data_IF_212714777546
#
_entry.id   IF_212714777546
#
_cell.length_a   1.000
_cell.length_b   1.000
_cell.length_c   1.000
_cell.angle_alpha   90.00
_cell.angle_beta   90.00
_cell.angle_gamma   90.00
#
_symmetry.space_group_name_H-M   'P 1'
#
loop_
_entity.id
_entity.type
_entity.pdbx_description
1 polymer ?
#
# COMPACT_ATOMS: atom_id res chain seq x y z
N UNK A 1 -35.02 -4.97 -0.18
CA UNK A 1 -34.69 -5.99 -1.45
C UNK A 1 -34.84 -4.87 -2.35
N UNK A 2 -34.63 -3.50 -2.95
CA UNK A 2 -34.21 -2.88 -4.33
C UNK A 2 -32.96 -2.82 -4.33
N UNK A 3 -32.21 -2.75 -3.34
CA UNK A 3 -30.34 -2.36 -3.46
C UNK A 3 -29.68 -3.35 -4.48
N UNK A 4 -29.89 -4.59 -4.20
CA UNK A 4 -29.53 -5.46 -4.94
C UNK A 4 -29.87 -5.77 -6.28
N UNK A 5 -31.39 -5.26 -6.61
CA UNK A 5 -31.22 -5.50 -8.06
C UNK A 5 -30.93 -4.69 -9.16
N UNK A 6 -30.91 -3.32 -8.30
CA UNK A 6 -30.19 -1.88 -9.18
C UNK A 6 -28.57 -2.34 -9.22
N UNK A 7 -28.15 -3.09 -8.36
CA UNK A 7 -26.66 -3.46 -8.26
C UNK A 7 -26.50 -3.92 -9.78
N UNK A 8 -27.37 -5.41 -9.70
CA UNK A 8 -26.94 -6.21 -10.83
C UNK A 8 -27.33 -5.85 -12.39
N UNK A 9 -28.31 -4.89 -12.47
CA UNK A 9 -29.12 -3.95 -13.66
C UNK A 9 -27.63 -3.12 -13.73
N UNK A 10 -27.01 -2.53 -13.20
CA UNK A 10 -25.74 -1.55 -13.16
C UNK A 10 -24.63 -2.10 -13.97
N UNK A 11 -24.05 -3.25 -13.51
CA UNK A 11 -23.05 -4.18 -13.85
C UNK A 11 -23.18 -4.89 -14.99
N UNK A 12 -24.52 -5.15 -15.21
CA UNK A 12 -24.45 -5.82 -16.77
C UNK A 12 -24.43 -4.52 -18.04
N UNK A 13 -24.80 -3.24 -17.66
CA UNK A 13 -24.28 -2.63 -18.87
C UNK A 13 -23.46 -1.75 -18.80
N UNK A 14 -22.43 -2.33 -17.72
CA UNK A 14 -20.74 -1.89 -18.01
C UNK A 14 -20.48 -2.49 -18.78
N UNK A 15 -20.63 -3.95 -18.68
CA UNK A 15 -20.36 -5.05 -19.33
C UNK A 15 -20.13 -4.92 -20.48
N UNK A 16 -21.49 -4.11 -21.27
CA UNK A 16 -22.11 -3.89 -22.40
C UNK A 16 -20.94 -2.96 -23.53
N UNK A 17 -21.02 -1.90 -22.32
CA UNK A 17 -20.12 -0.74 -22.84
C UNK A 17 -18.60 -0.88 -22.95
N UNK A 18 -18.04 -1.94 -22.14
CA UNK A 18 -16.40 -2.02 -22.38
C UNK A 18 -16.32 -3.23 -23.58
N UNK A 19 -17.51 -4.07 -23.92
CA UNK A 19 -17.38 -4.78 -25.11
C UNK A 19 -17.85 -3.77 -26.46
N UNK A 20 -18.20 -3.06 -26.19
CA UNK A 20 -18.64 -2.41 -27.60
C UNK A 20 -17.38 -1.39 -28.21
N UNK A 21 -16.71 -0.98 -26.87
CA UNK A 21 -15.33 -0.63 -26.87
C UNK A 21 -14.18 -1.59 -27.80
N UNK A 22 -14.38 -3.08 -26.94
CA UNK A 22 -13.13 -4.19 -26.98
C UNK A 22 -13.56 -5.60 -27.25
N UNK A 23 -14.47 -4.95 -28.47
CA UNK A 23 -15.47 -6.23 -29.29
C UNK A 23 -13.86 -7.76 -29.52
N UNK A 24 -12.80 -7.29 -29.34
CA UNK A 24 -11.92 -8.58 -29.37
C UNK A 24 -11.59 -8.78 -27.63
N UNK A 25 -12.14 -8.62 -26.86
CA UNK A 25 -12.11 -8.99 -25.49
C UNK A 25 -12.39 -10.45 -25.29
N UNK A 26 -11.89 -11.27 -24.65
CA UNK A 26 -12.31 -12.67 -25.23
C UNK A 26 -12.85 -12.66 -23.32
N UNK A 27 -12.70 -11.84 -22.22
CA UNK A 27 -13.29 -12.00 -21.25
C UNK A 27 -13.31 -10.57 -20.47
N UNK A 28 -14.60 -10.30 -19.81
CA UNK A 28 -14.79 -8.71 -19.48
C UNK A 28 -15.32 -9.36 -17.75
N UNK A 29 -14.29 -8.80 -17.02
CA UNK A 29 -15.02 -9.01 -15.47
C UNK A 29 -14.10 -8.01 -14.21
N UNK A 30 -14.47 -8.15 -12.78
CA UNK A 30 -14.45 -7.12 -12.17
C UNK A 30 -12.95 -7.26 -11.61
N UNK A 31 -12.10 -6.14 -11.87
CA UNK A 31 -10.42 -6.63 -11.67
C UNK A 31 -10.26 -5.48 -10.97
N UNK A 32 -8.75 -5.66 -9.88
CA UNK A 32 -8.40 -5.13 -9.07
C UNK A 32 -7.05 -5.37 -9.29
N UNK A 33 -5.96 -4.20 -8.94
CA UNK A 33 -4.68 -4.12 -8.79
C UNK A 33 -4.32 -3.76 -7.46
N UNK A 34 -3.47 -4.70 -6.69
CA UNK A 34 -2.85 -4.57 -5.08
C UNK A 34 -2.72 -2.93 -4.76
N UNK A 35 -3.00 -2.53 -3.51
CA UNK A 35 -3.19 -3.38 -2.29
C UNK A 35 -4.64 -2.39 -1.47
N UNK A 36 -5.45 -2.40 -1.87
CA UNK A 36 -6.91 -2.06 -1.33
C UNK A 36 -8.01 -2.38 -2.40
N UNK A 37 -9.17 -3.18 -1.69
CA UNK A 37 -10.07 -3.06 -2.30
C UNK A 37 -11.36 -1.52 -2.44
N UNK A 38 -10.17 -0.72 -3.10
CA UNK A 38 -10.96 0.87 -3.26
C UNK A 38 -11.45 0.89 -4.56
N UNK A 39 -11.14 0.32 -5.49
CA UNK A 39 -11.39 0.49 -6.68
C UNK A 39 -11.77 -0.68 -7.27
N UNK A 40 -13.08 -0.86 -7.50
CA UNK A 40 -14.11 -1.74 -8.21
C UNK A 40 -14.09 -1.49 -9.33
N UNK A 41 -12.83 -1.89 -10.46
CA UNK A 41 -12.26 -1.81 -11.86
C UNK A 41 -13.52 -3.02 -12.82
N UNK A 42 -13.03 -2.68 -13.79
CA UNK A 42 -13.83 -3.75 -15.11
C UNK A 42 -12.49 -3.84 -15.93
N UNK A 43 -12.02 -4.87 -16.22
CA UNK A 43 -10.90 -5.76 -17.13
C UNK A 43 -11.97 -6.01 -18.09
N UNK A 44 -11.55 -5.47 -19.43
CA UNK A 44 -11.18 -6.43 -20.75
C UNK A 44 -10.20 -6.60 -21.02
N UNK A 45 -10.20 -8.39 -21.27
CA UNK A 45 -8.89 -9.07 -21.11
C UNK A 45 -9.28 -9.05 -22.71
N UNK A 46 -8.18 -8.80 -23.63
CA UNK A 46 -7.62 -9.16 -25.25
C UNK A 46 -6.47 -10.56 -24.83
N UNK A 47 -5.67 -11.22 -26.20
CA UNK A 47 -4.66 -11.05 -26.48
C UNK A 47 -3.64 -10.95 -25.72
N UNK A 48 -3.53 -9.67 -26.11
CA UNK A 48 -1.91 -9.25 -25.54
C UNK A 48 -2.43 -8.61 -24.48
N UNK A 49 -3.16 -7.97 -24.40
CA UNK A 49 -3.03 -6.63 -23.26
C UNK A 49 -4.62 -6.80 -22.39
N UNK A 50 -4.56 -6.35 -20.91
CA UNK A 50 -5.62 -6.38 -20.29
C UNK A 50 -5.89 -4.65 -20.05
N UNK A 51 -6.87 -4.16 -20.21
CA UNK A 51 -7.29 -2.96 -20.39
C UNK A 51 -8.18 -2.42 -18.62
N UNK A 52 -8.14 -2.14 -17.80
CA UNK A 52 -9.00 -1.34 -16.97
C UNK A 52 -9.84 -0.45 -16.49
N UNK A 53 -11.00 -0.26 -16.58
CA UNK A 53 -11.68 0.46 -16.03
C UNK A 53 -12.84 0.48 -15.09
N UNK A 54 -12.87 2.57 -15.01
CA UNK A 54 -13.65 2.20 -13.37
C UNK A 54 -14.95 3.27 -14.44
N UNK A 55 -15.91 3.16 -13.70
CA UNK A 55 -17.21 4.25 -13.92
C UNK A 55 -17.11 5.07 -12.95
N UNK A 56 -17.49 6.46 -13.73
CA UNK A 56 -17.68 7.70 -13.36
C UNK A 56 -18.94 8.10 -12.77
N UNK A 57 -19.47 8.51 -11.82
CA UNK A 57 -20.62 9.10 -11.11
C UNK A 57 -21.45 9.05 -12.26
N UNK A 58 -21.06 10.10 -13.43
CA UNK A 58 -21.43 10.40 -14.62
C UNK A 58 -21.81 9.05 -15.52
N UNK A 59 -21.81 7.69 -14.89
CA UNK A 59 -21.97 6.50 -16.20
C UNK A 59 -20.96 6.76 -17.07
N UNK A 60 -19.61 7.04 -17.21
CA UNK A 60 -19.10 7.26 -18.57
C UNK A 60 -17.46 6.31 -18.09
N UNK A 61 -17.38 5.83 -18.76
CA UNK A 61 -16.26 5.05 -18.88
C UNK A 61 -14.81 5.41 -18.54
N UNK A 62 -13.93 5.52 -17.73
CA UNK A 62 -12.68 5.80 -17.51
C UNK A 62 -11.49 4.69 -17.29
N UNK A 63 -10.58 4.78 -18.59
CA UNK A 63 -9.60 4.13 -18.43
C UNK A 63 -8.36 4.18 -17.38
N UNK A 64 -8.08 2.96 -16.46
CA UNK A 64 -7.54 3.90 -15.17
C UNK A 64 -5.98 2.96 -15.57
N UNK A 65 -5.68 2.31 -16.34
CA UNK A 65 -4.71 1.41 -16.94
C UNK A 65 -5.02 0.17 -17.50
N UNK A 66 -3.36 0.18 -18.46
CA UNK A 66 -3.16 -1.02 -19.64
C UNK A 66 -1.76 -1.58 -19.01
N UNK A 67 -2.12 -2.80 -19.25
CA UNK A 67 -1.24 -3.40 -18.53
C UNK A 67 -0.84 -4.84 -19.55
N UNK A 68 0.45 -4.61 -20.31
CA UNK A 68 0.31 -6.14 -21.36
C UNK A 68 0.74 -7.05 -20.34
N UNK A 69 0.25 -8.49 -20.85
CA UNK A 69 0.38 -10.12 -20.87
C UNK A 69 1.70 -10.36 -20.73
N UNK A 70 2.63 -10.49 -18.78
CA UNK A 70 3.93 -11.39 -19.11
C UNK A 70 3.84 -13.07 -19.89
N UNK A 71 5.16 -13.12 -20.51
CA UNK A 71 4.99 -13.97 -21.38
C UNK A 71 6.25 -15.19 -20.88
N UNK A 72 6.29 -16.19 -20.67
CA UNK A 72 6.82 -17.38 -20.17
C UNK A 72 7.38 -16.78 -18.61
N UNK A 73 6.34 -16.45 -18.17
CA UNK A 73 7.11 -15.76 -16.53
C UNK A 73 6.00 -17.28 -15.60
N UNK A 74 6.77 -17.07 -14.25
CA UNK A 74 6.62 -18.14 -13.58
C UNK A 74 5.58 -17.12 -12.61
N UNK A 75 4.37 -17.41 -11.96
CA UNK A 75 3.68 -17.09 -11.07
C UNK A 75 2.80 -17.41 -9.87
N UNK A 76 2.26 -17.32 -8.96
CA UNK A 76 1.45 -17.98 -8.32
C UNK A 76 -0.05 -17.57 -8.46
N UNK A 77 -1.06 -18.16 -8.13
CA UNK A 77 -2.07 -17.92 -8.05
C UNK A 77 -2.92 -18.61 -6.75
N UNK A 78 -3.96 -17.65 -6.28
CA UNK A 78 -4.59 -18.72 -5.12
C UNK A 78 -6.33 -18.34 -5.30
N UNK A 79 -6.88 -19.29 -5.82
CA UNK A 79 -8.13 -19.67 -5.91
C UNK A 79 -9.14 -19.46 -4.80
N UNK A 80 -10.00 -18.62 -4.93
CA UNK A 80 -11.51 -18.68 -3.62
C UNK A 80 -12.44 -18.58 -4.30
N UNK A 81 -13.58 -18.86 -3.35
CA UNK A 81 -14.93 -18.91 -4.08
C UNK A 81 -15.57 -18.08 -5.11
N UNK A 82 -15.32 -16.84 -4.49
CA UNK A 82 -15.56 -15.88 -5.53
C UNK A 82 -14.47 -14.77 -6.21
N UNK A 83 -13.00 -15.49 -6.22
CA UNK A 83 -12.03 -14.85 -6.59
C UNK A 83 -10.97 -15.28 -6.63
N UNK A 84 -10.15 -15.02 -7.76
CA UNK A 84 -8.80 -15.32 -7.66
C UNK A 84 -7.58 -14.84 -7.76
N UNK A 85 -6.50 -14.59 -6.70
CA UNK A 85 -5.06 -13.48 -6.81
C UNK A 85 -4.11 -14.25 -7.30
N UNK A 86 -3.28 -13.54 -8.63
CA UNK A 86 -2.83 -13.57 -9.19
C UNK A 86 -1.18 -12.97 -8.75
N UNK A 87 -0.24 -13.25 -8.44
CA UNK A 87 0.78 -12.53 -8.65
C UNK A 87 2.15 -13.07 -9.71
N UNK A 88 2.97 -12.00 -10.69
CA UNK A 88 3.08 -12.75 -11.88
C UNK A 88 3.84 -11.08 -12.18
N UNK A 89 5.29 -11.35 -12.40
CA UNK A 89 6.15 -10.27 -12.90
C UNK A 89 6.38 -9.60 -11.81
N UNK A 90 5.95 -9.48 -10.47
CA UNK A 90 5.80 -8.05 -9.46
C UNK A 90 3.86 -7.74 -9.85
N UNK A 91 3.51 -7.85 -10.98
CA UNK A 91 1.59 -8.00 -10.79
C UNK A 91 1.09 -8.18 -10.11
N UNK A 92 0.34 -7.82 -9.05
CA UNK A 92 -0.49 -8.89 -8.33
C UNK A 92 -1.99 -8.20 -8.38
N UNK A 93 -2.61 -9.43 -9.02
CA UNK A 93 -3.99 -9.27 -10.06
C UNK A 93 -5.02 -9.80 -9.08
N UNK A 94 -6.49 -9.14 -9.10
CA UNK A 94 -7.44 -9.90 -8.58
C UNK A 94 -8.58 -9.91 -9.68
N UNK A 95 -9.31 -10.90 -9.57
CA UNK A 95 -10.76 -11.22 -10.87
C UNK A 95 -11.43 -11.98 -10.22
N UNK A 96 -12.79 -11.20 -9.89
CA UNK A 96 -14.09 -12.27 -9.57
C UNK A 96 -14.59 -13.20 -10.50
N UNK A 97 -14.91 -14.19 -9.77
CA UNK A 97 -15.97 -15.20 -10.51
C UNK A 97 -15.01 -16.05 -11.66
N UNK A 98 -14.38 -15.46 -12.67
CA UNK A 98 -13.64 -16.12 -13.95
C UNK A 98 -11.87 -16.57 -13.68
N UNK A 99 -11.49 -16.52 -12.25
CA UNK A 99 -10.18 -16.70 -12.41
C UNK A 99 -9.72 -17.63 -13.11
N UNK A 100 -9.96 -19.01 -13.07
CA UNK A 100 -9.66 -20.40 -13.70
C UNK A 100 -9.41 -20.25 -14.95
N UNK A 101 -10.56 -19.30 -15.59
CA UNK A 101 -10.18 -19.50 -16.72
C UNK A 101 -9.22 -18.56 -17.82
N UNK A 102 -9.03 -17.36 -16.26
CA UNK A 102 -7.75 -16.61 -16.67
C UNK A 102 -6.17 -17.42 -16.38
N UNK A 103 -6.49 -18.78 -15.78
CA UNK A 103 -5.19 -18.86 -15.30
C UNK A 103 -5.08 -20.16 -16.69
N UNK A 104 -5.85 -20.39 -17.42
CA UNK A 104 -6.10 -21.39 -18.01
C UNK A 104 -5.44 -20.45 -19.71
N UNK A 105 -6.06 -19.27 -19.96
CA UNK A 105 -5.42 -18.55 -20.94
C UNK A 105 -3.77 -18.40 -20.76
N UNK A 106 -3.45 -18.05 -19.51
CA UNK A 106 -1.87 -17.61 -19.12
C UNK A 106 -1.17 -19.11 -19.33
N UNK A 107 -1.67 -20.08 -19.47
CA UNK A 107 -1.01 -21.36 -19.26
C UNK A 107 -0.61 -21.47 -21.02
N UNK A 108 -1.83 -21.73 -21.75
CA UNK A 108 -2.04 -21.88 -22.81
C UNK A 108 -1.04 -21.05 -24.00
N UNK A 109 -1.72 -19.94 -23.75
CA UNK A 109 -1.42 -18.86 -24.92
C UNK A 109 -0.26 -18.14 -24.57
N UNK A 110 0.53 -17.58 -23.15
CA UNK A 110 1.30 -17.23 -22.82
C UNK A 110 2.37 -18.09 -22.53
N UNK A 111 2.41 -19.36 -21.83
CA UNK A 111 3.19 -20.31 -21.49
C UNK A 111 3.82 -20.13 -20.19
N UNK A 112 3.08 -19.41 -19.53
CA UNK A 112 3.43 -19.33 -18.10
C UNK A 112 2.85 -20.14 -17.37
N UNK A 113 3.86 -20.14 -16.19
CA UNK A 113 3.58 -21.39 -15.08
C UNK A 113 3.20 -20.73 -13.77
N UNK A 114 2.09 -21.69 -13.23
CA UNK A 114 1.71 -21.12 -11.89
C UNK A 114 1.83 -22.26 -10.99
N UNK A 115 2.50 -21.94 -9.63
CA UNK A 115 2.55 -22.76 -8.48
C UNK A 115 1.17 -22.12 -7.87
N UNK A 116 0.27 -23.49 -7.79
CA UNK A 116 -1.09 -22.95 -6.82
C UNK A 116 0.03 -23.08 -5.53
N UNK A 117 -0.74 -22.20 -4.41
CA UNK A 117 -0.48 -21.87 -3.32
C UNK A 117 -1.46 -23.13 -2.17
N UNK A 118 -0.04 -24.11 -1.70
CA UNK A 118 -0.57 -25.45 -1.04
C UNK A 118 -0.92 -24.72 -0.09
N UNK A 119 -2.62 -24.86 0.54
CA UNK A 119 -2.65 -24.32 1.59
C UNK A 119 -3.42 -25.75 2.55
N UNK A 120 -3.44 -26.43 4.18
CA UNK A 120 -3.66 -27.35 4.45
C UNK A 120 -5.15 -27.40 4.22
N UNK A 121 -5.97 -28.56 3.72
CA UNK A 121 -7.19 -28.57 3.56
C UNK A 121 -8.31 -28.33 4.70
N UNK A 122 -7.61 -28.06 6.10
CA UNK A 122 -8.62 -28.03 7.29
C UNK A 122 -8.93 -26.13 6.93
N UNK A 123 -8.41 -25.47 6.34
CA UNK A 123 -8.71 -24.00 6.27
C UNK A 123 -9.81 -23.87 4.66
N UNK A 124 -9.73 -24.88 4.31
CA UNK A 124 -10.98 -24.70 3.07
C UNK A 124 -12.37 -24.84 3.31
N UNK A 125 -12.47 -25.66 5.32
CA UNK A 125 -13.68 -25.72 5.68
C UNK A 125 -14.43 -24.92 6.30
N UNK A 126 -15.39 -24.51 5.66
CA UNK A 126 -16.73 -23.47 6.28
C UNK A 126 -17.00 -23.63 8.22
N UNK A 127 -16.51 -22.38 8.74
CA UNK A 127 -16.05 -22.23 10.07
C UNK A 127 -14.92 -22.55 10.56
N UNK A 128 -13.77 -23.47 9.94
CA UNK A 128 -12.68 -23.61 10.91
C UNK A 128 -11.74 -22.83 10.14
N UNK A 129 -12.06 -21.63 9.27
CA UNK A 129 -11.04 -20.42 8.64
C UNK A 129 -10.80 -19.42 9.67
N UNK A 130 -11.70 -19.31 10.96
CA UNK A 130 -11.40 -18.04 11.52
C UNK A 130 -10.74 -18.07 12.50
N UNK A 131 -10.39 -19.51 12.71
CA UNK A 131 -9.56 -20.00 14.25
C UNK A 131 -10.41 -19.56 15.65
N UNK A 132 -11.85 -19.00 15.45
CA UNK A 132 -12.12 -18.56 16.45
C UNK A 132 -13.17 -19.79 16.94
N UNK A 133 -12.88 -19.88 18.38
CA UNK A 133 -13.12 -21.22 19.01
C UNK A 133 -15.03 -21.22 18.65
N UNK A 134 -15.71 -20.61 18.84
CA UNK A 134 -17.13 -20.40 18.75
C UNK A 134 -17.69 -20.97 17.26
N UNK A 135 -16.82 -20.28 16.37
CA UNK A 135 -17.45 -20.50 14.71
C UNK A 135 -16.83 -22.01 14.35
N UNK A 136 -15.69 -22.70 14.99
CA UNK A 136 -15.64 -23.78 14.94
C UNK A 136 -16.49 -25.12 15.83
N UNK A 137 -16.96 -24.29 17.00
CA UNK A 137 -18.15 -25.33 17.59
C UNK A 137 -19.16 -25.22 16.77
N UNK A 138 -20.03 -24.05 16.06
CA UNK A 138 -20.84 -23.77 15.44
C UNK A 138 -20.96 -25.09 14.11
N UNK A 139 -19.77 -24.84 13.31
CA UNK A 139 -19.50 -25.69 12.60
C UNK A 139 -19.31 -27.37 12.70
N UNK A 140 -18.83 -27.67 13.71
CA UNK A 140 -18.59 -28.72 14.34
C UNK A 140 -19.96 -29.49 13.88
N UNK A 141 -20.68 -28.65 15.05
CA UNK A 141 -22.67 -29.16 14.99
C UNK A 141 -23.41 -29.53 14.07
N UNK A 142 -23.01 -28.78 13.27
CA UNK A 142 -23.84 -28.75 11.90
C UNK A 142 -23.36 -29.45 11.03
N UNK A 143 -21.79 -30.20 11.32
CA UNK A 143 -21.31 -31.00 10.22
C UNK A 143 -22.01 -32.69 11.30
N UNK A 144 -21.59 -32.70 12.20
CA UNK A 144 -22.15 -33.88 12.91
C UNK A 144 -23.96 -33.83 12.88
N UNK A 145 -24.76 -32.85 12.14
CA UNK A 145 -25.80 -33.04 12.39
C UNK A 145 -26.24 -33.39 11.07
N UNK A 146 -25.12 -33.34 10.03
CA UNK A 146 -25.69 -33.61 8.44
C UNK A 146 -24.93 -35.02 8.63
N UNK A 147 -23.52 -35.51 8.99
CA UNK A 147 -23.22 -36.52 8.76
C UNK A 147 -23.29 -37.98 9.27
N UNK A 148 -24.26 -37.30 10.60
CA UNK A 148 -25.32 -38.62 11.57
C UNK A 148 -25.79 -39.01 10.78
N UNK A 149 -26.98 -38.60 10.37
CA UNK A 149 -28.51 -39.33 9.29
C UNK A 149 -27.47 -39.47 7.86
N UNK A 150 -26.20 -39.19 7.36
CA UNK A 150 -26.39 -39.65 6.27
C UNK A 150 -25.26 -41.01 6.60
N UNK A 151 -24.40 -41.15 7.67
CA UNK A 151 -23.88 -42.26 8.24
C UNK A 151 -25.13 -43.39 8.62
N UNK A 152 -26.31 -43.14 9.86
CA UNK A 152 -27.00 -43.45 9.97
C UNK A 152 -27.65 -44.17 9.18
N UNK A 153 -28.17 -43.52 7.85
CA UNK A 153 -28.84 -43.70 6.86
C UNK A 153 -28.21 -44.79 5.97
N UNK A 154 -26.94 -45.09 5.99
CA UNK A 154 -26.12 -46.28 5.48
C UNK A 154 -26.29 -47.44 6.07
N UNK A 155 -26.25 -47.37 7.20
CA UNK A 155 -25.84 -48.25 8.23
C UNK A 155 -27.66 -49.03 8.46
N UNK A 156 -28.93 -48.71 8.08
CA UNK A 156 -30.11 -49.28 8.06
C UNK A 156 -30.11 -50.21 7.13
N UNK A 157 -29.41 -50.25 6.05
CA UNK A 157 -29.27 -51.11 4.83
C UNK A 157 -28.31 -51.93 4.82
N UNK A 158 -27.55 -52.61 5.96
CA UNK A 158 -26.41 -53.63 6.16
C UNK A 158 -27.50 -54.76 6.95
N UNK A 159 -28.41 -55.49 7.10
CA UNK A 159 -28.91 -56.99 7.99
C UNK A 159 -28.38 -58.03 7.18
N UNK A 160 -27.01 -58.33 8.80
CA UNK A 160 -26.92 -59.78 8.52
C UNK A 160 -25.18 -59.82 7.25
N UNK A 161 -24.21 -59.59 8.20
CA UNK A 161 -23.53 -60.76 8.46
C UNK A 161 -22.45 -60.34 8.68
N UNK A 162 -21.65 -60.52 10.19
CA UNK A 162 -20.16 -61.11 10.51
C UNK A 162 -20.35 -61.46 12.10
N UNK A 163 -20.34 -62.66 12.45
CA UNK A 163 -20.03 -63.41 13.38
C UNK A 163 -18.46 -63.35 13.96
N UNK A 164 -17.99 -61.91 14.63
CA UNK A 164 -16.62 -61.78 14.67
C UNK A 164 -16.01 -62.61 15.58
N UNK A 165 -14.87 -63.40 15.20
CA UNK A 165 -14.29 -64.18 16.16
C UNK A 165 -14.02 -63.69 17.53
N UNK A 166 -14.54 -64.43 18.48
CA UNK A 166 -13.60 -63.80 19.88
C UNK A 166 -12.60 -63.48 20.45
N UNK A 167 -11.79 -64.39 19.56
CA UNK A 167 -10.18 -63.62 19.21
C UNK A 167 -9.55 -62.32 19.03
N UNK A 168 -10.62 -62.17 17.73
CA UNK A 168 -10.30 -60.59 17.12
C UNK A 168 -10.79 -59.61 17.99
N UNK A 169 -11.94 -59.88 18.53
CA UNK A 169 -12.86 -58.91 20.29
C UNK A 169 -11.09 -58.61 20.39
N UNK A 170 -10.76 -59.44 21.03
CA UNK A 170 -9.98 -59.18 22.43
C UNK A 170 -8.12 -58.72 21.51
N UNK A 171 -8.38 -58.85 20.48
CA UNK A 171 -6.74 -58.18 20.15
C UNK A 171 -7.37 -56.97 19.52
N UNK A 172 -8.40 -56.54 19.18
CA UNK A 172 -8.77 -55.18 18.73
C UNK A 172 -9.09 -54.51 20.03
N UNK A 173 -9.51 -54.96 21.47
CA UNK A 173 -9.22 -53.97 22.86
C UNK A 173 -7.71 -54.14 23.41
N UNK A 174 -6.78 -55.09 23.01
CA UNK A 174 -5.66 -54.75 23.56
C UNK A 174 -5.04 -53.64 22.77
N UNK A 175 -5.01 -53.38 21.23
CA UNK A 175 -4.75 -52.57 20.25
C UNK A 175 -4.92 -51.12 20.72
N UNK A 176 -6.67 -51.26 21.26
CA UNK A 176 -7.13 -50.02 21.25
C UNK A 176 -6.86 -49.52 22.67
N UNK A 177 -6.41 -50.18 23.99
CA UNK A 177 -5.99 -49.72 25.21
C UNK A 177 -4.10 -49.43 24.93
N UNK A 178 -3.68 -49.77 24.29
CA UNK A 178 -2.55 -49.38 23.76
C UNK A 178 -2.42 -48.42 23.10
N UNK A 179 -3.29 -48.09 21.84
CA UNK A 179 -3.60 -46.53 21.50
C UNK A 179 -3.90 -45.55 22.22
N UNK A 180 -4.80 -45.65 23.26
CA UNK A 180 -5.25 -45.21 24.35
C UNK A 180 -3.89 -44.67 25.20
N UNK A 181 -2.87 -45.14 25.44
CA UNK A 181 -1.77 -45.49 26.68
C UNK A 181 -0.97 -44.18 25.42
N UNK A 182 -0.84 -44.07 24.16
CA UNK A 182 0.12 -43.36 23.36
C UNK A 182 -0.70 -42.33 23.41
N UNK A 183 -1.98 -41.80 22.93
CA UNK A 183 -3.25 -40.91 23.18
C UNK A 183 -2.45 -39.76 24.29
N UNK A 184 -2.53 -40.62 25.42
CA UNK A 184 -2.34 -40.09 26.77
C UNK A 184 -1.11 -39.36 27.18
N UNK A 185 0.00 -39.97 26.35
CA UNK A 185 1.58 -39.23 26.58
C UNK A 185 1.55 -38.24 25.61
N UNK A 186 1.08 -38.71 24.47
CA UNK A 186 1.26 -37.51 23.63
C UNK A 186 0.11 -36.26 23.85
N UNK A 187 -1.21 -36.04 24.77
CA UNK A 187 -1.17 -35.27 25.32
C UNK A 187 -0.43 -34.14 26.69
N UNK A 188 0.04 -35.58 27.29
CA UNK A 188 1.12 -34.60 27.99
C UNK A 188 1.58 -33.79 27.74
N UNK A 189 2.87 -34.56 26.22
CA UNK A 189 3.70 -33.68 25.73
C UNK A 189 3.10 -32.64 25.12
N UNK A 190 1.82 -32.43 24.49
CA UNK A 190 1.17 -31.28 24.03
C UNK A 190 1.16 -30.62 25.30
N UNK A 191 0.28 -30.63 26.60
CA UNK A 191 0.21 -29.85 27.03
C UNK A 191 1.47 -29.44 28.26
N UNK A 192 2.16 -30.16 28.43
CA UNK A 192 4.15 -29.41 28.77
C UNK A 192 4.70 -28.25 27.83
N UNK A 193 4.34 -28.33 25.87
CA UNK A 193 4.70 -27.73 24.99
C UNK A 193 3.79 -26.58 25.33
N UNK A 194 2.31 -26.67 25.20
CA UNK A 194 1.66 -25.13 25.35
C UNK A 194 2.16 -24.25 27.03
N UNK A 195 2.55 -24.77 27.48
CA UNK A 195 3.00 -24.15 28.96
C UNK A 195 4.35 -23.45 28.44
N UNK A 196 5.26 -24.29 27.48
CA UNK A 196 6.87 -23.77 26.80
C UNK A 196 6.09 -22.41 26.06
N UNK A 197 5.63 -22.51 25.41
CA UNK A 197 5.22 -21.24 24.10
C UNK A 197 4.12 -20.18 24.93
N UNK A 198 3.15 -20.63 26.17
CA UNK A 198 2.97 -19.49 26.96
C UNK A 198 4.08 -18.54 27.42
N UNK A 199 5.38 -19.25 28.19
CA UNK A 199 6.24 -18.48 28.74
C UNK A 199 6.98 -18.26 27.76
N UNK A 200 7.39 -18.69 26.37
CA UNK A 200 7.98 -17.75 25.45
C UNK A 200 7.41 -16.76 25.06
N UNK A 201 6.02 -16.53 24.81
CA UNK A 201 4.96 -15.23 24.15
C UNK A 201 5.56 -14.69 25.38
N UNK A 202 5.26 -14.72 26.62
CA UNK A 202 5.48 -13.97 27.94
C UNK A 202 6.76 -13.17 27.53
N UNK A 203 8.00 -13.72 27.54
CA UNK A 203 9.09 -13.29 27.67
C UNK A 203 9.07 -12.18 25.68
N UNK A 204 8.85 -12.93 25.24
CA UNK A 204 8.76 -11.98 23.88
C UNK A 204 8.04 -10.72 24.07
N UNK A 205 7.25 -10.89 24.32
CA UNK A 205 6.44 -9.29 24.54
C UNK A 205 7.19 -8.41 25.42
N UNK A 206 7.59 -8.89 26.77
CA UNK A 206 8.59 -8.20 27.78
C UNK A 206 9.71 -7.57 26.85
N UNK A 207 10.23 -8.73 25.76
CA UNK A 207 11.34 -7.81 25.06
C UNK A 207 10.97 -6.91 24.19
N UNK A 208 9.89 -6.84 23.58
CA UNK A 208 8.96 -5.85 22.09
C UNK A 208 8.59 -5.00 23.39
N UNK A 209 8.27 -4.71 24.28
CA UNK A 209 8.06 -3.79 25.40
C UNK A 209 9.17 -2.52 25.39
N UNK A 210 9.88 -3.75 25.85
CA UNK A 210 11.88 -3.19 26.39
C UNK A 210 12.08 -2.58 25.32
N UNK A 211 12.26 -2.80 24.32
CA UNK A 211 12.70 -2.59 22.80
C UNK A 211 11.98 -1.40 21.85
N UNK A 212 10.40 -0.94 22.54
CA UNK A 212 9.77 -0.12 21.81
C UNK A 212 10.23 1.18 23.28
N UNK A 213 9.97 0.80 23.72
CA UNK A 213 10.52 1.96 25.30
C UNK A 213 11.97 2.69 24.74
N UNK A 214 13.01 1.27 24.16
CA UNK A 214 14.23 2.17 24.07
C UNK A 214 14.12 2.96 22.38
N UNK A 215 13.50 2.65 21.74
CA UNK A 215 13.26 3.40 20.46
C UNK A 215 12.82 4.53 20.88
N UNK A 216 11.54 4.24 21.28
CA UNK A 216 11.09 5.65 21.84
C UNK A 216 11.66 6.99 22.58
N UNK A 217 12.71 6.49 23.87
CA UNK A 217 13.82 6.95 24.26
C UNK A 217 14.78 7.61 23.00
N UNK A 218 15.06 7.08 22.48
CA UNK A 218 16.13 7.86 21.03
C UNK A 218 15.15 8.60 20.11
N UNK A 219 14.08 8.38 20.36
CA UNK A 219 13.29 9.56 19.11
C UNK A 219 13.49 10.49 19.94
N UNK A 220 12.97 10.52 21.26
CA UNK A 220 12.56 11.51 21.89
C UNK A 220 14.23 12.76 22.35
N UNK A 221 15.31 12.24 22.54
CA UNK A 221 16.69 12.47 22.50
C UNK A 221 17.27 13.14 20.82
N UNK A 222 16.87 12.46 20.15
CA UNK A 222 17.00 12.92 18.99
C UNK A 222 16.49 14.00 18.57
N UNK A 223 15.10 14.50 18.82
CA UNK A 223 14.29 15.17 18.52
C UNK A 223 14.95 16.61 19.11
N UNK A 224 15.42 16.46 21.21
CA UNK A 224 15.84 17.55 21.66
C UNK A 224 17.19 17.99 21.25
N UNK A 225 17.96 17.10 20.42
CA UNK A 225 19.17 17.67 19.67
C UNK A 225 19.16 18.52 18.85
N UNK A 226 18.07 17.63 17.59
CA UNK A 226 17.52 18.57 16.40
C UNK A 226 16.79 20.03 17.24
N UNK A 227 15.99 20.05 17.90
CA UNK A 227 15.64 21.45 18.96
C UNK A 227 16.44 22.31 19.01
N UNK A 228 17.92 21.36 19.56
CA UNK A 228 18.71 22.47 20.17
C UNK A 228 19.54 23.24 19.10
N UNK A 229 20.08 22.47 18.23
CA UNK A 229 21.05 22.79 16.97
C UNK A 229 19.78 23.95 16.16
N UNK A 230 18.78 23.66 15.95
CA UNK A 230 17.90 24.62 15.16
C UNK A 230 17.83 26.29 16.24
N UNK A 231 17.95 26.13 17.40
CA UNK A 231 18.11 27.27 18.19
C UNK A 231 19.22 28.29 18.22
N UNK A 232 20.67 26.98 17.93
CA UNK A 232 21.75 27.80 17.92
C UNK A 232 21.84 28.16 16.36
N UNK A 233 21.27 27.62 15.04
CA UNK A 233 21.42 28.33 13.88
C UNK A 233 20.62 29.17 13.94
N UNK A 234 19.57 29.57 14.53
CA UNK A 234 18.49 30.72 14.35
C UNK A 234 19.18 31.58 15.96
N UNK A 235 19.59 31.54 16.65
CA UNK A 235 20.33 32.53 17.44
C UNK A 235 21.85 33.02 16.56
N UNK A 236 21.95 32.02 15.92
CA UNK A 236 23.45 32.19 14.81
C UNK A 236 22.99 33.74 13.79
N UNK A 237 22.00 32.86 13.31
CA UNK A 237 21.51 34.36 12.39
C UNK A 237 21.12 35.97 12.79
N UNK A 238 20.55 35.73 13.79
CA UNK A 238 20.22 36.47 14.60
C UNK A 238 21.52 37.97 14.69
N UNK A 239 22.38 36.91 15.08
CA UNK A 239 23.70 37.76 15.65
C UNK A 239 24.58 38.02 13.97
N UNK A 240 24.17 37.55 12.92
CA UNK A 240 24.59 37.91 11.81
C UNK A 240 23.79 38.57 11.28
N UNK A 241 22.64 38.97 11.38
CA UNK A 241 21.84 40.21 10.88
C UNK A 241 21.83 41.45 11.49
N UNK A 242 21.79 41.39 12.53
CA UNK A 242 22.59 42.41 13.95
C UNK A 242 23.67 43.14 13.03
N UNK A 243 24.51 42.30 13.19
CA UNK A 243 26.08 43.09 12.40
C UNK A 243 26.07 43.88 11.04
N UNK A 244 25.24 42.78 10.05
CA UNK A 244 25.05 43.46 8.77
C UNK A 244 23.86 44.79 9.08
N UNK A 245 23.12 44.93 10.08
CA UNK A 245 22.51 46.36 10.09
C UNK A 245 23.55 47.55 10.89
N UNK A 246 24.21 46.75 11.40
CA UNK A 246 25.42 47.47 12.15
C UNK A 246 26.01 48.52 11.09
N UNK A 247 26.94 47.79 10.29
CA UNK A 247 27.60 47.51 9.49
C UNK A 247 26.91 48.43 8.02
N UNK A 248 25.34 48.78 7.86
CA UNK A 248 24.17 49.23 7.08
C UNK A 248 24.34 50.80 7.15
N UNK A 249 24.42 51.11 8.96
CA UNK A 249 24.15 51.94 9.81
C UNK A 249 25.75 52.92 9.35
N UNK A 250 26.85 52.43 9.68
CA UNK A 250 28.10 52.85 9.59
C UNK A 250 28.10 53.45 7.94
N UNK A 251 27.47 52.76 7.11
CA UNK A 251 28.26 53.19 5.72
C UNK A 251 26.88 54.37 5.40
N UNK A 252 25.77 54.60 5.74
CA UNK A 252 24.87 55.60 5.69
C UNK A 252 24.74 57.12 6.46
N UNK A 253 25.76 56.47 7.26
CA UNK A 253 26.40 58.66 8.13
C UNK A 253 27.07 59.20 7.36
N UNK A 254 27.68 58.47 5.53
CA UNK A 254 29.16 59.05 5.73
C UNK A 254 28.61 59.90 4.12
N UNK A 255 26.92 59.59 3.69
CA UNK A 255 26.33 60.57 2.52
C UNK A 255 25.55 61.65 2.85
N UNK A 256 25.46 62.69 3.85
CA UNK A 256 24.68 63.90 4.08
C UNK A 256 25.27 64.68 3.10
N UNK A 257 25.99 64.97 2.34
CA UNK A 257 26.52 65.90 1.41
C UNK A 257 24.84 66.59 0.65
N UNK A 258 24.36 67.56 0.88
CA UNK A 258 23.04 68.01 0.05
C UNK A 258 22.82 68.16 -1.25
N UNK A 259 22.75 67.67 -2.28
CA UNK A 259 22.05 67.56 -3.35
C UNK A 259 21.89 68.51 -4.21
N UNK A 260 22.73 69.35 -4.74
CA UNK A 260 22.34 70.50 -5.65
C UNK A 260 21.46 70.15 -6.82
N UNK A 261 20.95 71.03 -7.80
CA UNK A 261 20.16 70.56 -8.92
C UNK A 261 19.99 71.89 -9.55
N UNK A 262 20.71 71.31 -11.24
CA UNK A 262 20.68 72.39 -12.36
C UNK A 262 19.73 72.24 -12.86
N UNK A 263 19.20 73.22 -13.95
CA UNK A 263 18.23 72.64 -14.99
C UNK A 263 18.71 72.42 -16.26
N UNK A 264 19.81 72.84 -16.67
CA UNK A 264 21.15 72.52 -17.74
C UNK A 264 22.75 72.67 -17.08
N UNK A 265 23.02 71.89 -17.90
CA UNK A 265 24.87 71.99 -18.28
C UNK A 265 25.24 73.47 -18.31
N UNK A 266 24.55 74.29 -19.04
CA UNK A 266 24.83 76.07 -18.46
C UNK A 266 24.95 76.72 -17.70
N UNK A 267 23.70 76.27 -16.59
CA UNK A 267 23.56 76.94 -14.95
C UNK A 267 24.77 76.18 -14.33
N UNK A 268 24.66 74.76 -14.51
CA UNK A 268 26.23 73.94 -13.48
C UNK A 268 27.43 74.67 -13.87
N UNK A 269 27.72 74.91 -15.41
CA UNK A 269 29.13 75.28 -15.83
C UNK A 269 29.65 76.68 -15.44
N UNK A 270 28.51 77.59 -14.74
CA UNK A 270 28.55 79.06 -13.84
C UNK A 270 28.93 78.61 -12.85
N UNK A 271 29.04 77.11 -11.87
CA UNK A 271 29.50 77.07 -10.54
C UNK A 271 30.52 76.41 -10.52
N UNK A 272 30.27 75.19 -11.75
CA UNK A 272 31.32 74.15 -11.89
C UNK A 272 31.91 73.84 -13.58
N UNK A 273 32.92 74.71 -13.66
CA UNK A 273 33.03 74.83 -15.60
C UNK A 273 33.66 73.58 -16.36
N UNK A 274 34.28 73.02 -15.19
CA UNK A 274 34.87 71.59 -15.88
C UNK A 274 33.97 70.27 -15.71
N UNK A 275 32.27 70.69 -15.35
CA UNK A 275 31.88 69.38 -15.11
C UNK A 275 32.06 69.27 -13.71
N UNK A 276 31.16 67.50 -13.76
CA UNK A 276 30.93 67.19 -11.91
C UNK A 276 31.57 65.57 -12.10
N UNK A 277 32.09 65.02 -10.97
CA UNK A 277 31.82 63.64 -11.21
C UNK A 277 30.54 63.18 -10.84
N UNK A 278 30.45 61.81 -10.91
CA UNK A 278 29.23 60.64 -10.39
C UNK A 278 28.81 59.97 -9.01
N UNK A 279 30.23 61.23 -7.97
CA UNK A 279 29.95 61.13 -6.89
C UNK A 279 29.77 62.61 -5.94
N UNK A 280 29.77 63.68 -7.16
CA UNK A 280 29.39 64.66 -6.32
C UNK A 280 27.80 65.49 -6.21
N UNK A 281 27.53 66.41 -5.29
CA UNK A 281 26.30 66.49 -5.13
C UNK A 281 25.01 67.10 -5.97
N UNK A 282 25.87 67.53 -6.82
CA UNK A 282 25.52 68.68 -8.27
C UNK A 282 25.00 67.62 -9.01
N UNK A 283 25.81 66.23 -9.50
CA UNK A 283 25.82 65.27 -10.44
C UNK A 283 24.32 65.02 -11.03
N UNK A 284 24.03 65.01 -12.19
CA UNK A 284 22.35 64.23 -12.63
C UNK A 284 23.19 63.62 -13.86
N UNK A 285 22.63 62.08 -13.81
CA UNK A 285 22.59 61.62 -14.83
C UNK A 285 22.00 62.45 -16.37
N UNK A 286 21.48 63.08 -16.16
CA UNK A 286 20.71 63.77 -17.52
C UNK A 286 21.82 64.39 -17.79
N UNK A 287 22.64 64.93 -17.39
CA UNK A 287 23.67 66.18 -17.78
C UNK A 287 25.05 65.58 -18.20
N UNK A 288 25.23 64.17 -17.75
CA UNK A 288 26.18 62.76 -18.49
C UNK A 288 25.80 62.76 -19.76
N UNK A 289 26.13 62.78 -20.90
CA UNK A 289 25.57 62.41 -22.41
C UNK A 289 26.63 60.94 -22.66
N UNK A 290 27.40 60.89 -22.60
CA UNK A 290 28.17 60.06 -22.85
C UNK A 290 28.31 58.56 -21.84
N UNK A 291 27.53 59.00 -20.38
CA UNK A 291 27.40 57.96 -19.81
C UNK A 291 29.31 57.50 -18.61
N UNK A 292 29.93 58.10 -18.79
CA UNK A 292 31.25 57.94 -18.51
C UNK A 292 31.20 58.10 -16.48
N UNK A 293 30.17 58.76 -16.26
CA UNK A 293 30.38 59.26 -14.73
C UNK A 293 31.04 60.80 -14.96
N UNK A 294 30.76 61.65 -15.68
CA UNK A 294 31.14 62.89 -15.45
C UNK A 294 29.82 64.08 -16.23
N UNK A 295 29.75 64.58 -15.57
CA UNK A 295 28.26 65.43 -15.97
C UNK A 295 29.28 66.80 -16.69
N UNK A 296 28.05 67.01 -17.35
CA UNK A 296 28.60 68.21 -18.11
C UNK A 296 30.14 69.22 -18.60
N UNK A 297 30.97 67.76 -19.17
CA UNK A 297 32.47 68.24 -18.94
C UNK A 297 32.55 68.95 -20.58
N UNK A 298 33.56 69.39 -20.96
CA UNK A 298 33.78 70.59 -22.55
C UNK A 298 33.93 70.02 -23.38
#
# INVERSE_FOLDING_TARGET
>A
MSENQNKKSSTTGIKELIREKHPDAWLIESVSIQRELKVDGYGAFTQDKLFIYKLSPEKKLILINTLDWPEGKNGHVDHFAIKSHFTIDGINLTIANKGKDLQLFLEEQKKDSFAQKSRPFYRKILGFRSKKVWKMAVALFIYLLFIIPFVMGMVSGITDSTFISKEELQKKEQLLATAEQKVEKLRNQLADKDKELEYLEKKLNEKETELQKQEELKKQEELKKQEELKRKEEEALKEQEARSQEEQKQYTAQSTSQKEYYKNCTELRKVYPSGVSATHPAYASKHDRDKDGWACER
#
